data_IF_991931645104
#
_entry.id   IF_991931645104
#
_cell.length_a   1.000
_cell.length_b   1.000
_cell.length_c   1.000
_cell.angle_alpha   90.00
_cell.angle_beta   90.00
_cell.angle_gamma   90.00
#
_symmetry.space_group_name_H-M   'P 1'
#
loop_
_entity.id
_entity.type
_entity.pdbx_description
1 polymer ?
#
# COMPACT_ATOMS: atom_id res chain seq x y z
N UNK A 1 -44.00 -6.66 -52.16
CA UNK A 1 -44.13 -5.79 -51.22
C UNK A 1 -45.23 -6.17 -50.00
N UNK A 2 -44.51 -6.11 -48.62
CA UNK A 2 -43.95 -4.92 -47.82
C UNK A 2 -43.23 -6.15 -46.43
N UNK A 3 -41.43 -5.88 -46.49
CA UNK A 3 -41.47 -4.94 -45.32
C UNK A 3 -42.00 -5.19 -43.87
N UNK A 4 -41.31 -5.38 -42.94
CA UNK A 4 -40.92 -4.99 -41.59
C UNK A 4 -40.02 -5.62 -41.02
N UNK A 5 -39.14 -4.59 -40.65
CA UNK A 5 -38.33 -5.14 -39.32
C UNK A 5 -38.25 -6.06 -38.33
N UNK A 6 -36.87 -6.26 -37.74
CA UNK A 6 -35.88 -5.91 -36.95
C UNK A 6 -36.28 -5.81 -35.49
N UNK A 7 -35.77 -6.79 -34.85
CA UNK A 7 -35.25 -6.75 -33.73
C UNK A 7 -34.28 -7.93 -32.77
N UNK A 8 -32.65 -7.51 -33.64
CA UNK A 8 -31.57 -7.53 -33.04
C UNK A 8 -31.55 -6.95 -31.73
N UNK A 9 -31.66 -8.00 -30.65
CA UNK A 9 -31.45 -8.03 -29.11
C UNK A 9 -30.70 -8.61 -28.74
N UNK A 10 -28.92 -8.28 -29.33
CA UNK A 10 -27.82 -9.03 -28.70
C UNK A 10 -27.82 -7.73 -27.43
N UNK A 11 -27.98 -8.28 -26.23
CA UNK A 11 -27.53 -8.18 -25.13
C UNK A 11 -26.24 -8.45 -24.87
N UNK A 12 -25.36 -7.48 -24.91
CA UNK A 12 -23.79 -7.49 -24.81
C UNK A 12 -23.39 -8.15 -23.62
N UNK A 13 -22.68 -9.10 -22.74
CA UNK A 13 -21.83 -9.25 -22.24
C UNK A 13 -21.04 -8.49 -21.82
N UNK A 14 -21.24 -6.99 -20.85
CA UNK A 14 -20.25 -6.18 -20.47
C UNK A 14 -19.71 -6.82 -19.90
N UNK A 15 -18.44 -7.97 -20.06
CA UNK A 15 -17.45 -7.79 -19.64
C UNK A 15 -16.80 -6.64 -19.30
N UNK A 16 -16.97 -6.14 -18.43
CA UNK A 16 -16.13 -4.72 -17.83
C UNK A 16 -14.74 -5.47 -17.20
N UNK A 17 -13.88 -5.35 -18.13
CA UNK A 17 -12.60 -6.07 -18.42
C UNK A 17 -12.01 -5.06 -17.52
N UNK A 18 -11.89 -4.32 -16.08
CA UNK A 18 -10.99 -3.74 -15.59
C UNK A 18 -9.93 -4.37 -15.53
N UNK A 19 -8.96 -3.82 -16.69
CA UNK A 19 -7.95 -3.53 -17.15
C UNK A 19 -6.84 -3.56 -16.43
N UNK A 20 -6.26 -4.04 -15.90
CA UNK A 20 -4.65 -4.19 -14.90
C UNK A 20 -4.19 -3.48 -15.95
N UNK A 21 -4.08 -2.54 -16.33
CA UNK A 21 -2.82 -1.58 -16.72
C UNK A 21 -1.95 -1.60 -15.75
N UNK A 22 -1.35 -2.90 -15.52
CA UNK A 22 -0.10 -3.27 -15.34
C UNK A 22 1.21 -2.16 -15.79
N UNK A 23 1.70 -0.96 -15.61
CA UNK A 23 2.19 0.06 -16.37
C UNK A 23 3.46 -0.18 -15.89
N UNK A 24 4.62 -1.64 -16.78
CA UNK A 24 5.58 -1.77 -16.24
C UNK A 24 6.42 -0.91 -17.06
N UNK A 25 6.57 0.53 -17.13
CA UNK A 25 7.25 1.55 -17.48
C UNK A 25 9.18 1.54 -16.28
N UNK A 26 9.81 0.60 -16.94
CA UNK A 26 11.03 0.98 -16.58
C UNK A 26 11.90 2.47 -16.08
N UNK A 27 13.40 2.62 -15.60
CA UNK A 27 13.88 3.55 -15.50
C UNK A 27 13.60 4.94 -14.45
N UNK A 28 13.42 4.54 -13.67
CA UNK A 28 13.99 5.79 -12.16
C UNK A 28 14.31 4.73 -11.33
N UNK A 29 15.44 4.62 -10.60
CA UNK A 29 15.35 4.85 -9.47
C UNK A 29 14.87 5.54 -8.16
N UNK A 30 13.55 5.71 -8.06
CA UNK A 30 12.87 6.02 -7.27
C UNK A 30 11.54 5.05 -6.92
N UNK A 31 11.19 5.03 -5.46
CA UNK A 31 9.90 3.95 -5.20
C UNK A 31 8.93 5.01 -5.58
N UNK A 32 8.15 4.82 -6.22
CA UNK A 32 6.62 5.03 -6.85
C UNK A 32 6.34 5.45 -6.07
N UNK A 33 4.91 5.63 -5.37
CA UNK A 33 3.75 5.50 -4.65
C UNK A 33 2.71 4.78 -5.38
N UNK A 34 2.50 3.91 -4.80
CA UNK A 34 1.63 2.89 -4.95
C UNK A 34 0.12 3.37 -4.79
N UNK A 35 0.30 4.07 -3.82
CA UNK A 35 -1.23 4.67 -3.14
C UNK A 35 -1.57 5.90 -4.28
N UNK A 36 -0.87 5.87 -5.42
CA UNK A 36 -1.29 7.27 -6.30
C UNK A 36 -2.76 6.38 -6.79
N UNK A 37 -4.05 7.26 -6.48
CA UNK A 37 -4.83 7.24 -7.09
C UNK A 37 -5.47 6.18 -6.65
N UNK A 38 -5.67 6.06 -5.23
CA UNK A 38 -6.01 4.98 -4.77
C UNK A 38 -7.36 5.86 -3.62
N UNK A 39 -7.11 7.44 -3.58
CA UNK A 39 -8.85 8.17 -3.37
C UNK A 39 -9.87 7.78 -4.41
N UNK A 40 -9.70 7.15 -5.60
CA UNK A 40 -10.73 7.08 -6.56
C UNK A 40 -11.21 5.84 -6.59
N UNK A 41 -10.83 4.86 -6.12
CA UNK A 41 -10.98 3.77 -5.84
C UNK A 41 -11.98 3.18 -4.61
N UNK A 42 -12.32 2.03 -5.38
CA UNK A 42 -13.80 1.43 -4.26
C UNK A 42 -13.28 1.53 -3.21
N UNK A 43 -13.76 1.02 -1.97
CA UNK A 43 -13.52 0.64 -0.08
C UNK A 43 -13.55 -0.86 -0.76
N UNK A 44 -13.93 -1.77 -1.43
CA UNK A 44 -13.54 -3.21 -1.27
C UNK A 44 -11.90 -3.52 -2.20
N UNK A 45 -11.55 -2.42 -3.58
CA UNK A 45 -10.91 -2.40 -3.98
C UNK A 45 -9.39 -2.14 -3.05
N UNK A 46 -9.74 -1.41 -2.40
CA UNK A 46 -8.86 -0.98 -1.08
C UNK A 46 -8.55 -1.85 0.07
N UNK A 47 -9.47 -2.67 0.47
CA UNK A 47 -8.90 -3.59 1.12
C UNK A 47 -9.08 -4.77 0.15
N UNK A 48 -9.23 -5.18 -0.49
CA UNK A 48 -8.34 -6.17 -1.14
C UNK A 48 -6.75 -6.25 -1.67
N UNK A 49 -6.30 -4.92 -2.01
CA UNK A 49 -5.10 -4.47 -1.47
C UNK A 49 -4.15 -4.22 -0.62
N UNK A 50 -4.73 -4.15 0.90
CA UNK A 50 -4.66 -4.15 1.92
C UNK A 50 -4.09 -5.33 2.52
N UNK A 51 -5.09 -6.26 1.85
CA UNK A 51 -4.77 -7.85 2.38
C UNK A 51 -3.35 -8.36 1.52
N UNK A 52 -3.24 -7.97 0.30
CA UNK A 52 -2.65 -8.02 -0.37
C UNK A 52 -1.29 -7.70 0.23
N UNK A 53 -1.19 -6.43 0.40
CA UNK A 53 -0.01 -5.34 1.12
C UNK A 53 0.72 -6.45 2.54
N UNK A 54 -0.27 -6.28 3.65
CA UNK A 54 -0.32 -7.34 4.63
C UNK A 54 0.20 -8.58 4.63
N UNK A 55 0.11 -9.71 3.33
CA UNK A 55 0.53 -10.70 3.25
C UNK A 55 1.99 -10.66 2.77
N UNK A 56 2.08 -9.57 1.82
CA UNK A 56 3.82 -9.43 1.76
C UNK A 56 4.45 -9.12 3.06
N UNK A 57 3.95 -8.21 3.52
CA UNK A 57 4.79 -7.40 4.67
C UNK A 57 5.29 -8.85 5.56
N UNK A 58 3.88 -9.68 5.77
CA UNK A 58 4.40 -10.88 6.66
C UNK A 58 5.03 -11.81 5.96
N UNK A 59 5.36 -12.23 4.66
CA UNK A 59 5.94 -12.72 4.01
C UNK A 59 7.62 -12.23 4.15
N UNK A 60 7.71 -10.75 4.27
CA UNK A 60 9.00 -10.36 4.14
C UNK A 60 9.24 -10.08 5.52
N UNK A 61 8.93 -9.76 6.56
CA UNK A 61 8.82 -9.78 8.17
C UNK A 61 9.25 -11.47 8.87
N UNK A 62 8.85 -12.38 8.25
CA UNK A 62 9.37 -13.88 8.37
C UNK A 62 11.22 -13.64 8.20
N UNK A 63 10.88 -13.05 6.55
CA UNK A 63 12.73 -12.98 6.35
C UNK A 63 13.75 -12.53 7.23
N UNK A 64 13.06 -10.98 7.15
CA UNK A 64 13.76 -10.28 7.81
C UNK A 64 14.06 -10.54 9.77
N UNK A 65 13.00 -11.06 10.10
CA UNK A 65 12.78 -11.49 10.77
C UNK A 65 13.14 -12.79 11.89
N UNK A 66 13.47 -13.92 10.62
CA UNK A 66 14.57 -14.81 10.90
C UNK A 66 16.11 -14.52 11.61
N UNK A 67 16.58 -15.73 11.69
CA UNK A 67 18.40 -15.87 11.95
C UNK A 67 19.02 -14.87 11.87
N UNK A 68 18.78 -14.37 10.45
CA UNK A 68 20.49 -13.80 9.72
C UNK A 68 20.25 -12.49 10.34
N UNK A 69 19.08 -11.31 10.42
CA UNK A 69 18.77 -10.19 10.87
C UNK A 69 19.31 -10.13 12.10
N UNK A 70 18.63 -11.16 12.86
CA UNK A 70 18.91 -11.07 14.59
C UNK A 70 20.58 -11.28 15.40
N UNK A 71 21.25 -11.41 14.28
CA UNK A 71 22.79 -10.90 13.96
C UNK A 71 23.29 -10.00 14.02
N UNK A 72 22.86 -9.45 13.13
CA UNK A 72 22.88 -7.92 12.67
C UNK A 72 22.01 -7.02 12.99
N UNK A 73 21.38 -6.95 14.09
CA UNK A 73 20.29 -5.93 14.72
C UNK A 73 21.30 -4.67 15.13
N UNK A 74 22.33 -5.18 15.26
CA UNK A 74 23.14 -3.77 16.39
C UNK A 74 23.93 -2.96 15.30
N UNK A 75 24.11 -3.55 13.79
CA UNK A 75 24.74 -3.07 12.60
C UNK A 75 23.90 -2.57 11.82
N UNK A 76 23.96 -1.28 11.91
CA UNK A 76 22.99 -0.15 10.84
C UNK A 76 23.73 0.25 9.79
N UNK A 77 24.68 -0.22 9.12
CA UNK A 77 25.31 -0.37 8.12
C UNK A 77 24.61 -1.45 7.16
N UNK A 78 24.33 -2.67 7.90
CA UNK A 78 24.16 -3.66 6.91
C UNK A 78 22.52 -4.10 7.04
N UNK A 79 21.70 -3.38 8.30
CA UNK A 79 20.58 -3.05 8.11
C UNK A 79 20.07 -2.16 6.81
N UNK A 80 20.54 -0.85 6.77
CA UNK A 80 20.84 0.09 5.51
C UNK A 80 20.44 -0.33 4.08
N UNK A 81 21.70 -1.30 3.83
CA UNK A 81 22.30 -1.73 2.64
C UNK A 81 21.30 -3.17 2.48
N UNK A 82 20.24 -3.87 3.47
CA UNK A 82 20.03 -5.14 3.35
C UNK A 82 18.67 -4.86 2.55
N UNK A 83 18.45 -5.15 1.39
CA UNK A 83 17.41 -5.00 0.54
C UNK A 83 15.76 -5.58 1.00
N UNK A 84 15.90 -6.70 1.81
CA UNK A 84 14.78 -7.37 2.37
C UNK A 84 14.10 -6.44 3.40
N UNK A 85 14.91 -5.13 4.18
CA UNK A 85 14.63 -4.78 5.32
C UNK A 85 14.15 -3.50 5.02
N UNK A 86 15.01 -3.34 3.63
CA UNK A 86 14.32 -1.87 3.14
C UNK A 86 12.91 -2.29 2.53
N UNK A 87 12.92 -3.14 1.68
CA UNK A 87 11.48 -3.54 1.24
C UNK A 87 10.36 -3.60 2.18
N UNK A 88 10.77 -4.41 3.46
CA UNK A 88 9.56 -4.62 4.62
C UNK A 88 9.24 -2.72 5.03
N UNK A 89 10.21 -1.97 5.49
CA UNK A 89 10.00 -0.63 5.44
C UNK A 89 9.13 0.11 4.68
N UNK A 90 9.37 -0.19 3.57
CA UNK A 90 8.75 0.45 2.58
C UNK A 90 7.19 -0.23 2.54
N UNK A 91 6.76 -1.18 2.31
CA UNK A 91 5.64 -1.95 2.64
C UNK A 91 5.09 -1.84 3.50
N UNK A 92 5.75 -2.00 4.80
CA UNK A 92 5.20 -1.12 6.21
C UNK A 92 4.63 0.16 5.96
N UNK A 93 5.52 1.50 5.42
CA UNK A 93 4.45 2.33 5.46
C UNK A 93 3.86 2.76 4.05
N UNK A 94 3.83 1.74 2.89
CA UNK A 94 2.75 1.72 2.20
C UNK A 94 1.05 1.60 2.86
N UNK A 95 1.15 0.13 3.49
CA UNK A 95 0.25 -0.42 4.61
C UNK A 95 -0.44 1.21 5.53
N UNK A 96 0.22 1.37 5.92
CA UNK A 96 -0.05 2.74 7.13
C UNK A 96 -0.90 3.88 5.78
N UNK A 97 -0.03 4.09 4.73
CA UNK A 97 -0.98 5.50 4.30
C UNK A 97 -1.99 4.90 3.14
N UNK A 98 -2.32 3.45 3.20
CA UNK A 98 -3.31 2.54 2.47
C UNK A 98 -4.18 2.83 3.93
N UNK A 99 -3.99 2.01 5.36
CA UNK A 99 -4.63 2.04 5.80
C UNK A 99 -5.49 3.78 6.97
N UNK A 100 -5.04 4.50 6.09
CA UNK A 100 -5.45 5.87 5.91
C UNK A 100 -6.16 6.57 5.34
N UNK A 101 -6.22 5.88 4.32
CA UNK A 101 -7.27 6.29 2.73
C UNK A 101 -8.70 5.77 2.96
N UNK A 102 -8.24 4.36 3.62
CA UNK A 102 -9.52 3.54 3.66
C UNK A 102 -10.27 4.04 4.99
N UNK A 103 -9.50 4.44 6.20
CA UNK A 103 -10.69 5.39 6.78
C UNK A 103 -11.02 6.80 6.36
N UNK A 104 -10.32 7.30 5.40
CA UNK A 104 -11.69 8.28 4.94
C UNK A 104 -12.97 7.85 4.16
N UNK A 105 -12.87 6.65 3.89
CA UNK A 105 -13.80 6.50 3.27
C UNK A 105 -15.08 6.10 4.25
N UNK A 106 -16.09 6.28 3.63
CA UNK A 106 -17.76 5.69 4.85
C UNK A 106 -17.91 4.34 4.83
N UNK A 107 -17.41 3.74 5.68
CA UNK A 107 -17.87 2.27 6.77
C UNK A 107 -16.09 1.82 6.47
N UNK A 108 -15.35 2.75 6.06
CA UNK A 108 -13.67 2.30 5.97
C UNK A 108 -13.22 1.39 7.30
N UNK A 109 -13.34 2.06 8.55
CA UNK A 109 -13.05 1.93 9.84
C UNK A 109 -13.39 0.63 10.26
N UNK A 110 -14.87 0.21 10.37
CA UNK A 110 -15.33 -1.41 10.01
C UNK A 110 -14.67 -1.93 9.28
N UNK A 111 -14.92 -1.73 8.15
CA UNK A 111 -14.18 -2.74 7.40
C UNK A 111 -12.56 -3.27 7.58
N UNK A 112 -11.75 -2.46 7.89
CA UNK A 112 -10.48 -2.85 9.04
C UNK A 112 -10.67 -3.96 9.88
N UNK A 113 -11.47 -3.33 10.78
CA UNK A 113 -11.98 -3.88 12.03
C UNK A 113 -12.21 -5.70 11.26
N UNK A 114 -13.29 -5.90 10.65
CA UNK A 114 -13.56 -7.27 10.17
C UNK A 114 -12.40 -7.77 9.86
N UNK A 115 -11.47 -6.96 8.72
CA UNK A 115 -10.54 -7.94 8.32
C UNK A 115 -9.01 -8.29 9.42
N UNK A 116 -9.41 -7.52 10.85
CA UNK A 116 -8.60 -7.93 12.20
C UNK A 116 -7.68 -6.86 12.54
N UNK A 117 -7.52 -5.62 11.61
CA UNK A 117 -6.94 -4.78 11.67
C UNK A 117 -7.31 -4.28 12.76
N UNK A 118 -6.50 -4.55 14.33
CA UNK A 118 -6.62 -3.74 15.56
C UNK A 118 -6.77 -2.33 15.71
N UNK A 119 -7.28 -2.05 16.70
CA UNK A 119 -7.24 -0.44 16.60
C UNK A 119 -6.34 0.56 16.91
N UNK A 120 -5.45 0.05 17.45
CA UNK A 120 -4.34 0.74 17.41
C UNK A 120 -3.22 0.55 16.20
N UNK A 121 -3.71 -0.24 15.16
CA UNK A 121 -3.03 -0.08 14.21
C UNK A 121 -3.73 0.59 12.77
N UNK A 122 -4.90 1.26 13.34
CA UNK A 122 -5.91 2.25 12.60
C UNK A 122 -5.28 4.00 12.58
N UNK A 123 -4.92 4.18 11.55
CA UNK A 123 -4.77 5.17 11.32
C UNK A 123 -5.84 6.51 10.78
N UNK A 124 -6.59 6.56 11.52
CA UNK A 124 -7.73 7.51 11.09
C UNK A 124 -7.58 8.74 11.27
N UNK A 125 -6.22 9.56 11.47
CA UNK A 125 -6.11 11.07 11.62
C UNK A 125 -4.53 11.37 10.63
N UNK A 126 -4.73 12.23 10.01
CA UNK A 126 -3.05 12.91 9.81
C UNK A 126 -2.04 12.72 10.60
N UNK A 127 -2.58 13.32 11.98
CA UNK A 127 -1.57 13.32 13.16
C UNK A 127 -1.18 11.36 13.03
N UNK A 128 -2.06 10.79 13.68
CA UNK A 128 -1.75 9.42 13.86
C UNK A 128 -0.61 8.80 12.58
N UNK A 129 -0.80 9.14 11.39
CA UNK A 129 -0.30 8.99 10.27
C UNK A 129 1.05 9.37 10.59
N UNK A 130 1.22 10.73 10.14
CA UNK A 130 2.45 11.43 10.53
C UNK A 130 3.41 11.17 11.49
N UNK A 131 2.68 10.59 12.61
CA UNK A 131 3.45 10.36 13.99
C UNK A 131 4.58 8.68 13.33
N UNK A 132 3.58 7.88 12.46
CA UNK A 132 4.07 6.62 12.05
C UNK A 132 4.73 6.73 11.62
N UNK A 133 4.44 7.39 10.59
CA UNK A 133 5.43 8.14 9.21
C UNK A 133 7.10 8.60 9.84
N UNK A 134 7.02 9.27 10.42
CA UNK A 134 8.01 9.98 11.26
C UNK A 134 8.86 8.94 11.78
N UNK A 135 8.32 8.12 12.44
CA UNK A 135 8.77 6.63 13.45
C UNK A 135 10.19 6.14 11.79
N UNK A 136 9.52 5.33 11.34
CA UNK A 136 10.19 4.89 9.99
C UNK A 136 11.38 6.46 9.85
N UNK A 137 11.32 7.09 9.48
CA UNK A 137 11.93 8.49 9.10
C UNK A 137 13.18 8.92 9.72
N UNK A 138 12.85 8.28 11.18
CA UNK A 138 13.85 8.41 12.24
C UNK A 138 14.42 7.05 12.51
N UNK A 139 14.32 5.76 11.99
CA UNK A 139 14.58 4.68 12.32
C UNK A 139 16.44 4.21 12.19
N UNK A 140 16.88 3.86 12.99
CA UNK A 140 18.38 3.82 12.64
C UNK A 140 18.92 2.57 11.14
N UNK A 141 17.86 1.78 11.29
CA UNK A 141 18.30 0.79 9.86
C UNK A 141 17.38 0.94 8.55
N UNK A 142 17.23 2.86 8.55
CA UNK A 142 16.12 2.96 7.17
C UNK A 142 17.12 4.02 6.40
N UNK A 143 17.50 3.37 4.87
CA UNK A 143 18.14 3.88 4.10
C UNK A 143 17.84 5.04 3.80
N UNK A 144 18.49 6.10 2.99
CA UNK A 144 18.48 7.48 3.07
C UNK A 144 17.27 7.35 1.69
N UNK A 145 16.94 6.44 1.00
CA UNK A 145 16.42 6.43 -0.37
C UNK A 145 14.53 5.97 0.42
N UNK A 146 14.59 4.97 1.77
CA UNK A 146 13.40 4.72 2.14
C UNK A 146 12.81 6.10 2.67
N UNK A 147 13.67 6.66 3.58
CA UNK A 147 13.43 7.95 4.11
C UNK A 147 13.26 8.72 3.75
N UNK A 148 13.87 9.51 1.98
CA UNK A 148 13.31 9.92 1.61
C UNK A 148 11.88 10.05 0.76
N UNK A 149 11.66 8.44 0.70
CA UNK A 149 10.33 8.24 0.01
C UNK A 149 9.32 8.39 1.01
N UNK A 150 9.44 7.93 1.97
CA UNK A 150 8.80 8.35 3.26
C UNK A 150 8.27 9.72 3.84
N UNK A 151 9.72 10.59 3.95
CA UNK A 151 9.01 12.21 3.72
C UNK A 151 8.06 12.67 2.28
N UNK A 152 8.12 12.04 0.96
CA UNK A 152 7.34 12.43 0.21
C UNK A 152 5.86 12.10 0.54
N UNK A 153 5.46 10.70 1.30
CA UNK A 153 3.87 10.38 1.56
C UNK A 153 3.57 11.24 2.65
N UNK A 154 4.39 11.99 3.69
CA UNK A 154 4.30 12.82 4.93
C UNK A 154 3.61 14.16 3.84
N UNK A 155 4.37 14.47 3.12
CA UNK A 155 4.58 15.70 2.17
C UNK A 155 3.21 15.54 1.73
N UNK A 156 2.57 14.28 0.79
CA UNK A 156 1.48 14.39 0.27
C UNK A 156 0.27 13.92 1.04
N UNK A 157 0.48 13.35 2.14
CA UNK A 157 -0.78 13.13 2.43
C UNK A 157 -1.04 13.57 4.63
N UNK A 158 -0.12 14.19 4.82
CA UNK A 158 -0.28 14.60 5.90
C UNK A 158 -0.64 16.02 6.06
N UNK A 159 0.11 16.95 4.90
CA UNK A 159 0.36 18.73 4.97
C UNK A 159 -0.59 18.72 4.05
#
# INVERSE_FOLDING_TARGET
MKKLLSLFGVLGIGASGSSFVVSCGNDSSEHKDPNEGAENESLDAMIERYKELQKRSDELSEIVHGKEVQSHREDDEWLKNNKDVQEDLIVGVDLEVLNYLICQKDGGIDKLKEIGVSEWEIYDSKEKLEKQLNYTVNETGASDETKEYTRKLIEKYCK
#
